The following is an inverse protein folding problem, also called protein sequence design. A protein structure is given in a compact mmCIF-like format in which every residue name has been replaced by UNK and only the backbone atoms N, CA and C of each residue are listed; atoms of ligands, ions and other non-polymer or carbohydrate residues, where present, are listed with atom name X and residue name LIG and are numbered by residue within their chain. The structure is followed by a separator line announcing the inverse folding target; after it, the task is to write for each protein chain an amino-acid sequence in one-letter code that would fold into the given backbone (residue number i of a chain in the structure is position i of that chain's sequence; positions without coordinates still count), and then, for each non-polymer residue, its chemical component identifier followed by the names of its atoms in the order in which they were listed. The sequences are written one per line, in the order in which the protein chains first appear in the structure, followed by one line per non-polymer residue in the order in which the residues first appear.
data_IF_123331588574
#
_entry.id   IF_123331588574
#
_cell.length_a   1.000
_cell.length_b   1.000
_cell.length_c   1.000
_cell.angle_alpha   90.00
_cell.angle_beta   90.00
_cell.angle_gamma   90.00
#
_symmetry.space_group_name_H-M   'P 1'
#
loop_
_entity.id
_entity.type
_entity.pdbx_description
1 polymer ?
#
# COMPACT_ATOMS: atom_id res chain seq x y z
N UNK A 1 4.86 30.40 15.83
CA UNK A 1 6.76 29.96 15.20
C UNK A 1 5.61 28.30 13.96
N UNK A 2 6.70 28.70 12.97
CA UNK A 2 6.44 27.47 12.07
C UNK A 2 6.95 26.29 12.50
N UNK A 3 5.58 25.22 12.45
CA UNK A 3 5.74 24.03 12.63
C UNK A 3 7.50 23.27 11.65
N UNK A 4 8.34 23.01 12.00
CA UNK A 4 8.58 21.80 11.13
C UNK A 4 8.14 20.43 10.77
N UNK A 5 7.59 20.57 9.38
CA UNK A 5 7.82 18.87 9.22
C UNK A 5 8.81 17.85 9.68
N UNK A 6 8.73 16.43 9.91
CA UNK A 6 9.40 15.31 10.08
C UNK A 6 10.06 15.33 8.65
N UNK A 7 11.61 14.83 8.72
CA UNK A 7 11.93 14.39 7.63
C UNK A 7 11.61 13.31 6.89
N UNK A 8 11.31 13.26 5.25
CA UNK A 8 10.74 12.44 4.78
C UNK A 8 11.96 11.05 4.94
N UNK A 9 11.90 10.22 4.43
CA UNK A 9 12.79 8.45 4.17
C UNK A 9 12.35 8.47 2.46
N UNK A 10 12.96 8.93 1.78
CA UNK A 10 12.49 8.94 0.11
C UNK A 10 13.13 7.60 0.27
N UNK A 11 14.16 6.84 0.63
CA UNK A 11 14.96 5.09 -0.02
C UNK A 11 13.41 4.63 -0.04
N UNK A 12 13.04 4.38 1.89
CA UNK A 12 11.96 3.91 2.11
C UNK A 12 10.43 4.26 1.49
N UNK A 13 10.43 5.07 0.78
CA UNK A 13 8.89 5.40 -0.18
C UNK A 13 9.05 5.06 -1.42
N UNK A 14 10.30 5.22 -2.10
CA UNK A 14 10.80 4.06 -3.57
C UNK A 14 10.68 2.49 -3.35
N UNK A 15 11.35 2.75 -1.74
CA UNK A 15 10.97 0.84 -2.27
C UNK A 15 9.93 0.05 -2.10
N UNK A 16 8.76 1.08 -1.19
CA UNK A 16 7.85 0.60 -1.25
C UNK A 16 6.71 0.95 -2.47
N UNK A 17 6.80 1.71 -2.93
CA UNK A 17 6.35 1.69 -4.45
C UNK A 17 6.83 0.75 -5.14
N UNK A 18 8.14 0.69 -5.35
CA UNK A 18 8.31 -0.57 -6.20
C UNK A 18 8.34 -1.87 -6.04
N UNK A 19 7.81 -2.22 -4.61
CA UNK A 19 7.45 -3.47 -4.33
C UNK A 19 5.73 -3.39 -4.53
N UNK A 20 5.04 -2.20 -4.14
CA UNK A 20 3.53 -2.74 -4.85
C UNK A 20 3.63 -2.28 -6.25
N UNK A 21 4.57 -1.90 -7.19
CA UNK A 21 3.64 -2.40 -8.43
C UNK A 21 4.13 -3.01 -8.77
N UNK A 22 4.72 -4.22 -8.54
CA UNK A 22 4.83 -5.88 -8.92
C UNK A 22 4.17 -6.68 -8.71
N UNK A 23 2.64 -6.07 -8.15
CA UNK A 23 1.74 -6.62 -8.34
C UNK A 23 0.65 -6.37 -9.55
N UNK A 24 1.50 -6.56 -10.66
CA UNK A 24 1.01 -6.43 -12.03
C UNK A 24 0.51 -7.57 -12.69
N UNK A 25 -0.28 -7.60 -13.88
CA UNK A 25 -0.67 -8.60 -14.94
C UNK A 25 0.80 -8.60 -15.42
N UNK A 26 1.24 -9.75 -15.63
CA UNK A 26 2.54 -9.97 -16.33
C UNK A 26 2.86 -9.29 -17.87
N UNK A 27 1.76 -9.47 -18.77
CA UNK A 27 1.43 -9.07 -19.69
C UNK A 27 1.16 -7.61 -20.19
N UNK A 28 0.36 -7.13 -19.04
CA UNK A 28 0.03 -5.63 -18.88
C UNK A 28 0.48 -4.87 -17.69
N UNK A 29 1.52 -4.39 -18.04
CA UNK A 29 2.38 -3.64 -16.90
C UNK A 29 1.37 -2.25 -16.33
N UNK A 30 1.58 -2.14 -14.95
CA UNK A 30 1.14 -1.66 -14.02
C UNK A 30 -0.99 -1.58 -14.08
N UNK A 31 -1.17 -3.03 -14.36
CA UNK A 31 -2.59 -3.12 -14.41
C UNK A 31 -2.94 -4.19 -13.07
N UNK A 32 -3.92 -3.70 -12.42
CA UNK A 32 -4.21 -4.47 -10.86
C UNK A 32 -5.82 -4.53 -11.30
N UNK A 33 -6.70 -4.74 -11.52
CA UNK A 33 -8.20 -4.58 -11.54
C UNK A 33 -8.72 -4.75 -10.12
N UNK A 34 -9.89 -3.93 -9.73
CA UNK A 34 -10.56 -3.92 -8.48
C UNK A 34 -11.03 -5.31 -8.38
N UNK A 35 -11.13 -6.08 -7.20
CA UNK A 35 -11.84 -7.35 -6.60
C UNK A 35 -10.80 -8.83 -7.20
N UNK A 36 -9.78 -8.31 -8.33
CA UNK A 36 -8.99 -9.45 -8.56
C UNK A 36 -8.77 -10.02 -7.56
N UNK A 37 -7.73 -11.19 -7.57
CA UNK A 37 -7.16 -12.01 -7.01
C UNK A 37 -5.79 -10.97 -6.60
N UNK A 38 -5.13 -10.30 -7.97
CA UNK A 38 -4.01 -9.61 -7.62
C UNK A 38 -4.25 -8.24 -6.91
N UNK A 39 -5.32 -8.00 -6.35
CA UNK A 39 -6.21 -6.75 -5.93
C UNK A 39 -6.01 -7.02 -4.76
N UNK A 40 -6.46 -8.36 -4.25
CA UNK A 40 -6.11 -9.08 -2.95
C UNK A 40 -5.00 -8.91 -2.48
N UNK A 41 -4.10 -9.98 -3.21
CA UNK A 41 -2.95 -9.83 -2.79
C UNK A 41 -2.28 -8.65 -2.58
N UNK A 42 -2.65 -7.67 -3.22
CA UNK A 42 -1.35 -6.27 -3.07
C UNK A 42 -2.09 -5.47 -1.41
N UNK A 43 -3.36 -5.84 -1.28
CA UNK A 43 -4.11 -5.34 -0.42
C UNK A 43 -3.85 -5.80 1.13
N UNK A 44 -3.58 -7.18 0.56
CA UNK A 44 -2.66 -8.15 1.95
C UNK A 44 -1.31 -7.52 2.70
N UNK A 45 -0.77 -7.56 1.46
CA UNK A 45 0.80 -7.00 1.17
C UNK A 45 0.72 -5.33 2.48
N UNK A 46 -0.34 -4.33 1.86
CA UNK A 46 -0.76 -3.19 2.23
C UNK A 46 -0.80 -3.04 3.63
N UNK A 47 -1.70 -4.06 3.89
CA UNK A 47 -1.81 -4.54 5.59
C UNK A 47 -0.68 -4.93 6.59
N UNK A 48 -0.13 -5.80 5.88
CA UNK A 48 1.04 -6.08 6.59
C UNK A 48 1.86 -4.77 6.81
N UNK A 49 2.14 -4.14 5.65
CA UNK A 49 2.67 -2.33 5.92
C UNK A 49 2.49 -1.64 7.12
N UNK A 50 1.14 -1.84 7.18
CA UNK A 50 0.10 -0.99 7.94
C UNK A 50 0.47 -1.51 9.53
N UNK A 51 -0.24 -2.53 9.81
CA UNK A 51 0.58 -3.54 11.19
C UNK A 51 1.94 -3.42 11.66
N UNK A 52 2.79 -3.25 10.34
CA UNK A 52 4.58 -3.16 11.29
C UNK A 52 5.00 -1.36 11.22
N UNK A 53 3.97 -0.65 10.83
CA UNK A 53 3.74 0.43 11.41
C UNK A 53 2.85 0.70 12.47
N UNK A 54 2.69 0.10 13.25
CA UNK A 54 1.75 -0.54 14.60
C UNK A 54 0.39 0.96 14.10
N UNK A 55 -0.12 0.53 13.20
CA UNK A 55 -1.67 0.96 13.16
C UNK A 55 -2.48 -0.29 12.83
N UNK A 56 -3.67 0.15 13.64
CA UNK A 56 -4.70 -0.77 13.49
C UNK A 56 -5.69 -1.09 11.99
N UNK A 57 -5.50 -2.09 11.30
CA UNK A 57 -6.09 -2.10 10.24
C UNK A 57 -8.04 -2.51 10.42
N UNK A 58 -8.67 -1.89 9.28
CA UNK A 58 -9.70 -2.35 9.37
C UNK A 58 -10.70 -2.25 7.84
N UNK A 59 -11.24 -3.16 6.96
CA UNK A 59 -12.03 -3.10 6.20
C UNK A 59 -13.84 -2.11 6.83
N UNK A 60 -13.71 -1.00 5.60
CA UNK A 60 -14.98 -1.35 6.08
C UNK A 60 -16.31 -1.31 5.20
N UNK A 61 -17.54 -0.94 4.93
CA UNK A 61 -18.64 -1.71 4.08
C UNK A 61 -18.49 -1.36 2.83
N UNK A 62 -17.98 -0.25 2.20
CA UNK A 62 -17.01 0.22 0.66
C UNK A 62 -15.71 -0.68 0.41
N UNK A 63 -15.60 -1.62 1.30
CA UNK A 63 -14.26 -2.11 1.38
C UNK A 63 -12.83 -1.55 1.43
N UNK A 64 -13.00 -0.59 1.80
CA UNK A 64 -11.64 0.39 1.98
C UNK A 64 -11.00 -0.24 2.67
N UNK A 65 -9.58 -0.09 2.46
CA UNK A 65 -8.87 -0.72 4.09
C UNK A 65 -7.97 0.32 4.00
N UNK A 66 -8.41 0.42 5.84
CA UNK A 66 -7.70 1.73 6.41
C UNK A 66 -7.05 1.22 7.74
N UNK A 67 -5.59 2.10 7.36
CA UNK A 67 -4.96 1.88 8.76
C UNK A 67 -4.03 3.14 8.84
#
# INVERSE_FOLDING_TARGET
MAMSLPPLNAERLWARVETLSRYTLPDQPWTRRAFSPLFLEAREWLRGEFEAAGLTTRLDAGGNLIG
#
